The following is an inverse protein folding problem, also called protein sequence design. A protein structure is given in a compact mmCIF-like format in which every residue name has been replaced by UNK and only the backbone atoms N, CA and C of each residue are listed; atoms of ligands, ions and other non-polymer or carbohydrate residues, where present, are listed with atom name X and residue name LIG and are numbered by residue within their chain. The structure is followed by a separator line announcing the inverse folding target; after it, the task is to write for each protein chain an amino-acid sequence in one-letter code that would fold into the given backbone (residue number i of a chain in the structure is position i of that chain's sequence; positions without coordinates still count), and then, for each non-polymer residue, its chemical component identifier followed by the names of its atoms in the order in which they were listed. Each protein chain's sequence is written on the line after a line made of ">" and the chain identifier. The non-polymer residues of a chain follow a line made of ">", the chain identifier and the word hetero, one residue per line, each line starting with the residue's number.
data_IF_138185214209
#
_entry.id   IF_138185214209
#
_cell.length_a   1.000
_cell.length_b   1.000
_cell.length_c   1.000
_cell.angle_alpha   90.00
_cell.angle_beta   90.00
_cell.angle_gamma   90.00
#
_symmetry.space_group_name_H-M   'P 1'
#
loop_
_entity.id
_entity.type
_entity.pdbx_description
1 polymer ?
#
# COMPACT_ATOMS: atom_id res chain seq x y z
N UNK A 1 7.00 62.37 -69.81
CA UNK A 1 7.59 62.96 -68.78
C UNK A 1 7.99 62.83 -67.47
N UNK A 2 9.11 62.15 -66.67
CA UNK A 2 9.39 61.28 -65.93
C UNK A 2 8.96 61.91 -64.19
N UNK A 3 8.33 60.72 -63.36
CA UNK A 3 9.09 60.50 -62.15
C UNK A 3 8.39 59.77 -61.62
N UNK A 4 9.00 59.12 -60.73
CA UNK A 4 9.32 57.49 -60.39
C UNK A 4 8.42 58.14 -58.66
N UNK A 5 8.22 56.76 -57.69
CA UNK A 5 8.10 56.45 -56.53
C UNK A 5 7.36 55.45 -56.08
N UNK A 6 8.22 54.56 -55.43
CA UNK A 6 7.42 53.79 -54.80
C UNK A 6 7.31 53.70 -52.91
N UNK A 7 6.78 52.45 -52.85
CA UNK A 7 7.05 52.18 -51.33
C UNK A 7 5.66 52.60 -50.31
N UNK A 8 4.30 51.88 -50.30
CA UNK A 8 4.85 50.91 -49.14
C UNK A 8 4.14 51.51 -47.54
N UNK A 9 2.71 51.12 -47.15
CA UNK A 9 2.36 50.27 -45.94
C UNK A 9 1.91 51.00 -44.91
N UNK A 10 1.06 51.12 -44.27
CA UNK A 10 0.01 49.18 -44.13
C UNK A 10 -1.32 50.10 -43.14
N UNK A 11 -2.35 49.16 -43.60
CA UNK A 11 -3.81 49.64 -43.38
C UNK A 11 -3.77 49.23 -41.50
N UNK A 12 -3.99 50.59 -40.98
CA UNK A 12 -4.45 50.10 -39.87
C UNK A 12 -5.88 50.08 -39.41
N UNK A 13 -6.29 48.75 -39.81
CA UNK A 13 -8.14 48.53 -39.27
C UNK A 13 -8.48 47.95 -37.73
N UNK A 14 -8.61 49.21 -37.19
CA UNK A 14 -9.37 49.23 -36.03
C UNK A 14 -10.47 49.14 -36.26
N UNK A 15 -11.29 47.63 -35.93
CA UNK A 15 -12.85 47.30 -35.74
C UNK A 15 -12.35 46.51 -34.06
N UNK A 16 -13.00 46.63 -33.11
CA UNK A 16 -13.35 45.62 -31.80
C UNK A 16 -14.87 44.78 -32.46
N UNK A 17 -14.62 44.10 -31.58
CA UNK A 17 -16.02 42.87 -31.07
C UNK A 17 -15.55 42.01 -30.27
N UNK A 18 -15.28 41.52 -29.23
CA UNK A 18 -15.18 40.56 -27.86
C UNK A 18 -16.38 40.62 -27.07
N UNK A 19 -17.24 39.63 -28.08
CA UNK A 19 -18.65 39.02 -27.30
C UNK A 19 -18.36 37.39 -27.22
N UNK A 20 -17.72 36.44 -25.82
CA UNK A 20 -18.43 35.31 -25.59
C UNK A 20 -17.10 34.16 -24.76
N UNK A 21 -18.29 34.77 -23.38
CA UNK A 21 -17.29 33.73 -22.47
C UNK A 21 -18.38 32.92 -21.68
N UNK A 22 -18.06 31.52 -21.47
CA UNK A 22 -18.89 30.29 -20.83
C UNK A 22 -18.94 28.99 -20.98
N UNK A 23 -17.69 28.08 -21.03
CA UNK A 23 -18.08 26.90 -21.00
C UNK A 23 -16.68 25.81 -21.26
N UNK A 24 -15.29 26.62 -21.21
CA UNK A 24 -14.09 25.91 -22.06
C UNK A 24 -13.05 26.23 -21.11
N UNK A 25 -13.29 26.78 -20.24
CA UNK A 25 -11.88 27.07 -19.14
C UNK A 25 -12.00 26.65 -17.34
N UNK A 26 -13.29 26.27 -17.21
CA UNK A 26 -12.86 25.48 -15.98
C UNK A 26 -12.12 24.48 -15.82
N UNK A 27 -12.05 23.52 -16.53
CA UNK A 27 -11.46 22.05 -16.79
C UNK A 27 -9.88 22.00 -16.22
N UNK A 28 -9.17 23.28 -17.33
CA UNK A 28 -7.55 23.71 -16.99
C UNK A 28 -7.38 24.60 -15.53
N UNK A 29 -8.67 25.42 -14.87
CA UNK A 29 -8.53 25.59 -13.49
C UNK A 29 -8.83 24.45 -12.67
N UNK A 30 -9.62 23.53 -12.84
CA UNK A 30 -9.36 22.71 -11.94
C UNK A 30 -8.11 21.62 -11.72
N UNK A 31 -7.68 21.46 -13.45
CA UNK A 31 -6.37 20.58 -13.01
C UNK A 31 -5.37 21.22 -13.00
N UNK A 32 -5.14 22.47 -12.65
CA UNK A 32 -4.07 23.52 -12.22
C UNK A 32 -4.31 23.45 -10.51
N UNK A 33 -5.28 23.55 -10.05
CA UNK A 33 -5.57 23.02 -8.10
C UNK A 33 -5.21 22.21 -8.03
N UNK A 34 -5.84 20.74 -8.85
CA UNK A 34 -5.40 19.45 -8.89
C UNK A 34 -3.79 19.11 -8.57
N UNK A 35 -3.02 19.89 -9.33
CA UNK A 35 -1.37 19.25 -9.50
C UNK A 35 -1.06 20.12 -8.63
N UNK A 36 -1.33 21.46 -8.19
CA UNK A 36 -0.71 22.17 -6.99
C UNK A 36 -1.26 21.41 -5.39
N UNK A 37 -2.09 21.10 -5.35
CA UNK A 37 -2.92 20.04 -4.39
C UNK A 37 -1.83 18.66 -4.29
N UNK A 38 -2.07 17.69 -5.55
CA UNK A 38 -0.82 16.87 -5.38
C UNK A 38 0.36 17.29 -5.22
N UNK A 39 1.21 18.06 -5.46
CA UNK A 39 2.58 18.75 -5.27
C UNK A 39 2.33 19.83 -3.68
N UNK A 40 1.45 19.56 -2.97
CA UNK A 40 1.91 20.22 -1.90
C UNK A 40 1.71 19.16 -1.11
N UNK A 41 1.09 17.93 -1.40
CA UNK A 41 0.89 16.78 -0.73
C UNK A 41 2.31 15.87 -0.76
N UNK A 42 2.30 15.94 -1.74
CA UNK A 42 3.98 15.30 -2.04
C UNK A 42 5.14 16.15 -1.56
N UNK A 43 5.10 17.32 -1.26
CA UNK A 43 6.04 17.96 -0.57
C UNK A 43 5.92 18.43 1.16
N UNK A 44 4.82 18.16 1.43
CA UNK A 44 4.42 17.53 2.47
C UNK A 44 5.58 16.60 3.30
N UNK A 45 4.83 15.28 2.64
CA UNK A 45 5.55 14.02 2.65
C UNK A 45 6.80 14.11 2.78
N UNK A 46 7.60 15.12 1.84
CA UNK A 46 9.05 15.23 1.83
C UNK A 46 9.27 16.28 2.97
N UNK A 47 8.69 16.83 3.60
CA UNK A 47 9.11 17.54 4.95
C UNK A 47 8.74 17.04 5.97
N UNK A 48 8.23 16.20 6.26
CA UNK A 48 7.53 15.18 7.34
C UNK A 48 8.15 14.25 7.19
N UNK A 49 9.66 13.54 5.99
CA UNK A 49 10.72 13.00 6.44
C UNK A 49 11.95 13.65 6.63
N UNK A 50 11.59 14.81 7.05
CA UNK A 50 12.41 16.09 7.82
C UNK A 50 13.18 16.24 9.43
N UNK A 51 12.23 15.40 10.06
CA UNK A 51 12.20 14.90 11.58
C UNK A 51 13.62 14.40 11.14
N UNK A 52 15.16 14.87 11.49
CA UNK A 52 16.20 14.03 11.28
C UNK A 52 16.26 12.30 13.07
N UNK A 53 15.38 11.72 12.09
CA UNK A 53 15.84 10.44 13.05
C UNK A 53 17.00 10.63 13.87
N UNK A 54 17.00 9.63 14.93
CA UNK A 54 18.20 9.72 15.94
C UNK A 54 19.05 8.67 15.59
N UNK A 55 20.23 8.96 15.27
CA UNK A 55 20.90 8.23 14.39
C UNK A 55 20.61 6.30 14.90
N UNK A 56 19.50 6.00 13.92
CA UNK A 56 19.05 4.82 14.05
C UNK A 56 20.42 3.70 13.65
N UNK A 57 21.28 3.40 14.52
CA UNK A 57 22.59 2.14 14.33
C UNK A 57 21.90 1.31 13.56
N UNK A 58 22.43 1.61 11.99
CA UNK A 58 22.04 0.48 10.97
C UNK A 58 22.65 -0.62 11.56
N UNK A 59 21.75 -1.84 12.12
CA UNK A 59 22.84 -2.69 12.81
C UNK A 59 22.30 -4.28 11.52
N UNK A 60 23.82 -4.26 11.41
CA UNK A 60 23.43 -5.48 10.21
C UNK A 60 22.99 -6.67 10.48
N UNK A 61 21.94 -7.42 9.53
CA UNK A 61 21.16 -8.50 9.67
C UNK A 61 21.99 -9.57 10.65
N UNK A 62 23.26 -9.72 10.36
CA UNK A 62 23.62 -10.74 11.48
C UNK A 62 23.80 -10.43 12.83
N UNK A 63 23.65 -8.92 13.35
CA UNK A 63 23.69 -8.70 14.48
C UNK A 63 22.42 -8.70 15.35
N UNK A 64 21.32 -8.82 14.68
CA UNK A 64 19.48 -8.79 15.38
C UNK A 64 19.74 -10.33 15.85
N UNK A 65 20.25 -10.46 16.90
CA UNK A 65 19.84 -11.34 17.87
C UNK A 65 20.46 -11.05 19.38
N UNK A 66 20.86 -10.22 19.94
CA UNK A 66 22.03 -10.28 21.37
C UNK A 66 21.81 -8.97 22.21
N UNK A 67 20.50 -8.38 21.59
CA UNK A 67 21.10 -6.75 22.10
C UNK A 67 19.56 -5.81 23.11
N UNK A 68 18.72 -5.74 22.52
CA UNK A 68 18.01 -4.79 22.97
C UNK A 68 16.15 -5.42 23.46
N UNK A 69 15.44 -6.75 22.63
CA UNK A 69 14.51 -7.28 22.90
C UNK A 69 15.15 -8.58 22.70
N UNK A 70 14.82 -9.30 24.28
CA UNK A 70 15.32 -10.38 24.31
C UNK A 70 14.36 -11.71 23.46
N UNK A 71 15.39 -12.92 23.34
CA UNK A 71 14.90 -13.90 22.99
C UNK A 71 13.38 -13.72 22.37
N UNK A 72 12.22 -14.23 23.56
CA UNK A 72 10.79 -13.58 23.58
C UNK A 72 10.29 -12.48 22.38
N UNK A 73 10.90 -11.57 22.82
CA UNK A 73 9.99 -10.60 21.71
C UNK A 73 10.33 -10.65 19.96
N UNK A 74 11.02 -11.24 19.68
CA UNK A 74 11.61 -11.94 18.58
C UNK A 74 10.59 -13.20 18.10
N UNK A 75 10.43 -14.53 19.32
CA UNK A 75 9.46 -14.94 18.69
C UNK A 75 8.43 -14.76 18.69
N UNK A 76 7.99 -14.02 19.42
CA UNK A 76 6.79 -13.26 19.40
C UNK A 76 6.18 -12.82 17.68
N UNK A 77 7.35 -12.12 17.27
CA UNK A 77 7.22 -11.85 15.96
C UNK A 77 6.96 -12.49 15.09
N UNK A 78 7.32 -13.41 14.63
CA UNK A 78 7.89 -14.58 13.93
C UNK A 78 6.65 -15.17 14.31
N UNK A 79 5.88 -15.56 15.75
CA UNK A 79 4.68 -16.31 15.77
C UNK A 79 3.65 -15.78 15.25
N UNK A 80 3.49 -14.24 15.57
CA UNK A 80 2.58 -13.10 14.89
C UNK A 80 2.35 -13.03 13.47
N UNK A 81 3.43 -13.20 12.81
CA UNK A 81 3.95 -12.76 11.35
C UNK A 81 3.22 -14.44 10.69
N UNK A 82 3.72 -15.63 11.19
CA UNK A 82 2.96 -16.59 10.64
C UNK A 82 1.78 -16.86 10.84
N UNK A 83 0.84 -16.26 12.45
CA UNK A 83 -0.60 -16.35 12.28
C UNK A 83 -1.25 -15.35 11.19
N UNK A 84 -0.72 -13.88 10.90
CA UNK A 84 -1.12 -12.85 9.95
C UNK A 84 -0.77 -13.76 8.61
N UNK A 85 0.25 -14.27 8.28
CA UNK A 85 0.09 -14.72 7.21
C UNK A 85 -0.80 -15.87 6.74
N UNK A 86 -0.70 -16.67 7.91
CA UNK A 86 -1.87 -17.83 7.87
C UNK A 86 -3.61 -17.35 7.33
N UNK A 87 -3.62 -16.17 8.53
CA UNK A 87 -5.20 -16.34 8.33
C UNK A 87 -5.19 -15.37 7.13
N UNK A 88 -4.76 -13.90 6.52
CA UNK A 88 -4.54 -13.53 5.35
C UNK A 88 -4.91 -14.15 4.26
N UNK A 89 -4.09 -15.62 3.76
CA UNK A 89 -4.25 -16.78 3.11
C UNK A 89 -5.58 -17.70 3.03
N UNK A 90 -5.98 -18.04 4.01
CA UNK A 90 -7.16 -18.52 4.78
C UNK A 90 -8.46 -17.90 4.72
N UNK A 91 -9.32 -18.14 3.93
CA UNK A 91 -10.58 -17.99 3.60
C UNK A 91 -11.63 -19.35 3.00
N UNK A 92 -12.94 -19.18 3.41
CA UNK A 92 -13.79 -19.68 3.08
C UNK A 92 -15.19 -19.22 2.40
N UNK A 93 -15.69 -19.47 1.35
CA UNK A 93 -16.66 -18.77 0.32
C UNK A 93 -17.95 -18.83 1.42
N UNK A 94 -18.42 -19.57 2.45
CA UNK A 94 -19.44 -20.02 3.88
C UNK A 94 -19.10 -19.25 5.01
N UNK A 95 -17.78 -18.65 5.40
CA UNK A 95 -17.52 -18.12 7.13
C UNK A 95 -16.29 -16.79 5.96
N UNK A 96 -16.49 -16.28 5.59
CA UNK A 96 -15.72 -15.21 4.69
C UNK A 96 -15.94 -14.08 6.46
N UNK A 97 -16.42 -12.85 6.15
CA UNK A 97 -16.71 -11.93 6.85
C UNK A 97 -16.18 -12.44 8.05
N UNK A 98 -16.61 -13.61 8.73
CA UNK A 98 -15.83 -13.99 10.20
C UNK A 98 -13.79 -14.55 10.09
N UNK A 99 -13.87 -15.03 8.62
CA UNK A 99 -12.42 -14.79 8.26
C UNK A 99 -11.97 -13.71 8.01
N UNK A 100 -12.00 -12.73 7.40
CA UNK A 100 -12.08 -11.46 7.35
C UNK A 100 -11.69 -10.66 8.92
N UNK A 101 -13.05 -10.98 10.04
CA UNK A 101 -12.53 -10.26 10.89
C UNK A 101 -11.26 -10.82 11.65
N UNK A 102 -11.46 -12.08 11.61
CA UNK A 102 -10.19 -12.74 12.47
C UNK A 102 -8.81 -11.69 11.37
N UNK A 103 -8.61 -10.88 10.29
CA UNK A 103 -7.22 -10.88 10.24
C UNK A 103 -7.35 -9.36 10.74
N UNK A 104 -8.72 -8.81 10.69
CA UNK A 104 -8.88 -7.37 11.35
C UNK A 104 -8.03 -7.06 13.26
N UNK A 105 -8.67 -8.34 13.45
CA UNK A 105 -8.09 -8.15 15.01
C UNK A 105 -6.88 -8.87 15.26
N UNK A 106 -6.58 -8.66 14.06
CA UNK A 106 -4.61 -9.06 14.11
C UNK A 106 -3.82 -7.48 13.81
N UNK A 107 -4.82 -6.43 13.47
CA UNK A 107 -4.44 -4.82 12.83
C UNK A 107 -4.03 -4.15 13.66
N UNK A 108 -3.07 -3.12 13.12
CA UNK A 108 -3.62 -1.47 13.90
C UNK A 108 -4.60 -1.15 13.10
N UNK A 109 -4.79 -0.14 13.96
CA UNK A 109 -6.20 0.61 13.31
C UNK A 109 -6.36 1.14 11.71
N UNK A 110 -5.00 1.48 11.51
CA UNK A 110 -4.77 1.98 10.21
C UNK A 110 -4.16 0.88 9.42
N UNK A 111 -4.04 -0.26 9.59
CA UNK A 111 -4.24 -1.56 8.82
C UNK A 111 -5.84 -1.99 8.64
N UNK A 112 -6.58 -1.85 9.38
CA UNK A 112 -7.85 -2.50 9.28
C UNK A 112 -8.48 -1.34 8.13
N UNK A 113 -7.93 0.15 8.52
CA UNK A 113 -9.01 1.08 7.74
C UNK A 113 -8.46 0.31 5.76
N UNK A 114 -7.55 0.40 5.93
CA UNK A 114 -6.59 0.07 4.37
C UNK A 114 -7.10 -1.20 4.09
N UNK A 115 -7.30 -2.30 4.84
CA UNK A 115 -8.10 -3.88 4.58
C UNK A 115 -9.69 -3.41 4.43
N UNK A 116 -10.47 -2.92 4.92
CA UNK A 116 -11.87 -2.38 4.65
C UNK A 116 -12.17 -1.35 3.60
N UNK A 117 -11.22 -1.44 2.86
CA UNK A 117 -11.63 -0.55 1.61
C UNK A 117 -11.55 -1.55 0.77
N UNK A 118 -11.01 -3.05 0.71
CA UNK A 118 -10.73 -3.77 -0.23
C UNK A 118 -11.33 -4.87 -0.01
N UNK A 119 -11.97 -5.61 1.45
CA UNK A 119 -13.14 -6.19 1.77
C UNK A 119 -13.86 -6.67 1.06
N UNK A 120 -14.43 -5.50 1.10
CA UNK A 120 -15.94 -6.00 0.33
C UNK A 120 -15.61 -6.97 -1.52
N UNK A 121 -14.94 -6.05 -1.85
CA UNK A 121 -15.23 -6.64 -3.24
C UNK A 121 -14.13 -8.03 -3.03
N UNK A 122 -13.51 -8.01 -2.19
CA UNK A 122 -13.07 -9.53 -2.04
C UNK A 122 -13.93 -10.67 -1.16
N UNK A 123 -14.71 -10.13 -0.75
CA UNK A 123 -15.80 -10.82 -0.34
C UNK A 123 -16.63 -11.49 -1.33
N UNK A 124 -17.36 -10.44 -2.20
CA UNK A 124 -18.46 -10.52 -3.05
C UNK A 124 -17.43 -11.79 -4.02
N UNK A 125 -16.13 -11.81 -4.49
CA UNK A 125 -15.42 -12.40 -5.44
C UNK A 125 -15.40 -13.67 -4.84
N UNK A 126 -14.78 -14.11 -3.45
CA UNK A 126 -14.70 -15.41 -2.51
C UNK A 126 -16.24 -15.97 -2.76
N UNK A 127 -17.43 -15.35 -2.42
CA UNK A 127 -18.52 -16.48 -2.31
C UNK A 127 -19.61 -16.47 -4.31
N UNK A 128 -19.02 -15.29 -4.92
CA UNK A 128 -19.40 -15.58 -6.08
C UNK A 128 -19.09 -16.49 -7.38
N UNK A 129 -17.61 -17.11 -6.73
CA UNK A 129 -16.96 -18.33 -7.13
C UNK A 129 -16.54 -19.26 -6.47
N UNK A 130 -17.28 -19.08 -5.21
CA UNK A 130 -17.20 -20.45 -4.15
C UNK A 130 -15.65 -20.79 -4.02
N UNK A 131 -14.73 -19.79 -4.02
CA UNK A 131 -13.46 -20.11 -3.01
C UNK A 131 -13.84 -20.38 -2.06
N UNK A 132 -12.47 -21.75 -2.05
CA UNK A 132 -11.90 -22.03 -0.71
C UNK A 132 -9.90 -21.61 -0.64
N UNK A 133 -9.33 -20.70 0.09
CA UNK A 133 -8.03 -20.59 0.29
C UNK A 133 -7.67 -21.51 1.18
N UNK A 134 -6.89 -22.16 1.00
CA UNK A 134 -6.01 -22.67 2.57
C UNK A 134 -4.50 -22.29 2.74
N UNK A 135 -3.72 -22.56 3.80
CA UNK A 135 -2.62 -21.92 3.72
C UNK A 135 -1.83 -22.74 4.52
N UNK A 136 -0.66 -23.50 4.02
CA UNK A 136 0.10 -24.47 4.69
C UNK A 136 1.88 -23.14 5.01
N UNK A 137 2.23 -23.26 6.36
CA UNK A 137 3.52 -22.34 6.02
C UNK A 137 4.45 -23.23 6.80
N UNK A 138 5.57 -23.37 5.82
CA UNK A 138 6.36 -24.71 6.34
C UNK A 138 7.51 -23.92 7.58
N UNK A 139 7.87 -24.92 8.39
CA UNK A 139 8.30 -24.80 9.59
C UNK A 139 9.67 -23.82 10.11
N UNK A 140 10.57 -23.66 8.76
CA UNK A 140 11.56 -22.71 8.96
C UNK A 140 11.05 -21.70 7.51
N UNK A 141 9.72 -21.64 7.29
CA UNK A 141 9.53 -20.63 5.97
C UNK A 141 9.41 -19.32 6.34
N UNK A 142 10.05 -18.87 7.53
CA UNK A 142 9.84 -17.10 8.22
C UNK A 142 11.49 -16.76 8.27
N UNK A 143 11.89 -15.86 7.37
CA UNK A 143 12.74 -14.56 7.61
C UNK A 143 12.71 -13.05 8.32
N UNK A 144 13.48 -13.04 9.46
CA UNK A 144 13.27 -11.51 9.79
C UNK A 144 13.98 -10.69 8.71
N UNK A 145 13.48 -10.04 8.43
CA UNK A 145 14.56 -9.04 7.73
C UNK A 145 15.05 -7.71 8.37
N UNK A 146 13.83 -7.02 9.11
CA UNK A 146 14.24 -6.29 10.35
C UNK A 146 13.49 -6.30 11.47
N UNK A 147 14.29 -6.23 12.72
CA UNK A 147 13.31 -6.20 13.55
C UNK A 147 14.38 -5.09 15.14
N UNK A 148 13.30 -4.40 15.36
CA UNK A 148 13.89 -2.91 16.22
C UNK A 148 12.78 -3.06 17.62
N UNK A 149 12.30 -2.64 18.33
CA UNK A 149 11.63 -2.42 19.41
C UNK A 149 10.56 -2.05 19.08
N UNK A 150 10.01 -1.58 17.91
CA UNK A 150 8.63 -0.95 18.16
C UNK A 150 8.49 -1.61 16.93
N UNK A 151 9.21 -2.15 15.72
CA UNK A 151 8.51 -2.61 14.86
C UNK A 151 9.69 -3.71 14.34
N UNK A 152 8.79 -4.75 13.51
CA UNK A 152 9.20 -6.16 12.65
C UNK A 152 8.98 -6.01 11.56
N UNK A 153 9.67 -6.53 10.79
CA UNK A 153 9.57 -7.10 8.97
C UNK A 153 9.82 -8.33 8.93
N UNK A 154 8.86 -9.43 8.50
CA UNK A 154 9.12 -10.78 8.62
C UNK A 154 8.93 -11.33 7.02
N UNK A 155 9.67 -12.08 5.98
CA UNK A 155 9.32 -12.52 4.72
C UNK A 155 8.95 -13.80 5.35
N UNK A 156 7.50 -14.03 5.07
CA UNK A 156 6.92 -15.59 5.06
C UNK A 156 6.74 -16.20 3.21
N UNK A 157 6.86 -17.47 3.51
CA UNK A 157 7.03 -18.50 2.72
C UNK A 157 5.46 -19.19 3.03
N UNK A 158 4.36 -19.23 2.35
CA UNK A 158 3.36 -19.91 2.30
C UNK A 158 2.96 -20.42 1.11
N UNK A 159 2.33 -21.76 1.24
CA UNK A 159 1.82 -22.73 0.13
C UNK A 159 0.01 -22.04 -0.16
N UNK A 160 -0.25 -21.77 -0.60
CA UNK A 160 -1.67 -21.51 -1.01
C UNK A 160 -2.77 -22.18 -1.68
N UNK A 161 -3.17 -23.64 -1.37
CA UNK A 161 -4.39 -24.42 -1.77
C UNK A 161 -5.57 -23.25 -2.19
N UNK A 162 -5.67 -22.81 -3.58
CA UNK A 162 -7.18 -22.89 -3.80
C UNK A 162 -8.17 -23.61 -4.81
N UNK A 163 -9.11 -23.72 -3.83
CA UNK A 163 -10.24 -24.65 -4.40
C UNK A 163 -11.20 -23.75 -4.80
N UNK A 164 -11.74 -24.39 -6.03
CA UNK A 164 -13.30 -24.07 -7.09
C UNK A 164 -13.98 -25.13 -7.29
N UNK A 165 -14.97 -25.78 -6.56
CA UNK A 165 -15.66 -27.04 -6.90
C UNK A 165 -14.50 -28.09 -6.53
N UNK A 166 -14.71 -28.92 -7.75
CA UNK A 166 -13.50 -29.83 -8.27
C UNK A 166 -12.11 -29.81 -8.73
N UNK A 167 -11.94 -28.60 -8.98
CA UNK A 167 -10.90 -27.46 -9.53
C UNK A 167 -9.88 -27.42 -8.31
N UNK A 168 -8.26 -27.63 -7.98
CA UNK A 168 -7.37 -27.23 -6.79
C UNK A 168 -6.32 -26.98 -7.64
N UNK A 169 -5.53 -25.95 -7.09
CA UNK A 169 -4.18 -25.30 -7.63
C UNK A 169 -3.60 -24.96 -6.30
N UNK A 170 -2.70 -25.80 -5.87
CA UNK A 170 -1.33 -24.94 -4.98
C UNK A 170 -0.35 -24.18 -5.87
N UNK A 171 -0.04 -23.01 -4.95
CA UNK A 171 0.83 -21.84 -5.57
C UNK A 171 2.06 -21.94 -4.43
N UNK A 172 3.21 -21.59 -4.36
CA UNK A 172 3.87 -21.00 -3.31
C UNK A 172 3.89 -19.44 -3.43
N UNK A 173 4.23 -18.73 -2.67
CA UNK A 173 3.99 -17.62 -2.45
C UNK A 173 4.94 -17.11 -1.10
N UNK A 174 5.06 -15.53 -1.15
CA UNK A 174 5.93 -15.06 -0.32
C UNK A 174 5.28 -13.87 0.11
N UNK A 175 4.92 -13.57 1.39
CA UNK A 175 4.06 -12.47 2.20
C UNK A 175 4.86 -11.32 2.80
N UNK A 176 5.54 -10.34 2.96
CA UNK A 176 6.14 -9.30 3.74
C UNK A 176 4.96 -9.08 4.60
N UNK A 177 5.47 -9.39 6.27
CA UNK A 177 4.27 -8.82 7.27
C UNK A 177 5.14 -7.66 8.00
N UNK A 178 4.33 -7.25 8.11
CA UNK A 178 4.76 -5.54 9.15
C UNK A 178 4.30 -5.70 9.63
N UNK A 179 5.26 -5.85 11.59
CA UNK A 179 4.67 -5.20 12.44
C UNK A 179 4.61 -3.78 13.44
N UNK A 180 3.80 -3.52 14.35
CA UNK A 180 4.30 -2.54 15.40
C UNK A 180 4.07 -2.92 16.68
N UNK A 181 4.70 -2.57 17.57
CA UNK A 181 4.76 -3.06 18.73
C UNK A 181 3.32 -1.80 19.55
N UNK A 182 2.49 -1.85 19.91
CA UNK A 182 1.38 -1.51 20.69
C UNK A 182 1.02 -2.37 22.10
N UNK A 183 0.95 -1.73 23.21
CA UNK A 183 0.18 -1.84 24.29
C UNK A 183 0.80 -3.40 24.59
N UNK A 184 1.71 -4.00 24.24
CA UNK A 184 2.27 -5.11 24.42
C UNK A 184 2.23 -5.95 23.85
N UNK A 185 1.45 -5.93 22.60
CA UNK A 185 1.68 -6.76 21.98
C UNK A 185 2.01 -6.52 20.35
N UNK A 186 2.38 -7.53 19.70
CA UNK A 186 2.50 -6.77 17.98
C UNK A 186 1.59 -7.43 17.28
N UNK A 187 1.07 -6.03 16.46
CA UNK A 187 0.13 -5.95 15.48
C UNK A 187 0.64 -6.01 14.23
N UNK A 188 -0.28 -6.51 13.32
CA UNK A 188 -0.02 -5.92 12.52
C UNK A 188 -0.52 -4.73 11.06
N UNK A 189 0.52 -4.52 10.96
CA UNK A 189 1.17 -2.87 10.05
C UNK A 189 0.57 -2.94 9.13
N UNK A 190 1.39 -4.04 8.22
CA UNK A 190 0.82 -4.21 6.72
C UNK A 190 1.51 -6.16 6.15
N UNK A 191 0.31 -6.16 4.97
CA UNK A 191 0.89 -7.44 4.29
C UNK A 191 0.65 -7.11 2.86
N UNK A 192 1.94 -7.04 2.29
CA UNK A 192 2.40 -7.33 0.66
C UNK A 192 2.58 -8.87 0.14
N UNK A 193 2.26 -8.87 -0.57
CA UNK A 193 2.70 -10.40 -1.80
C UNK A 193 4.25 -10.04 -2.36
N UNK A 194 5.03 -10.53 -2.20
CA UNK A 194 6.31 -10.53 -3.29
C UNK A 194 6.09 -11.48 -4.27
N UNK A 195 6.77 -10.78 -4.92
CA UNK A 195 7.43 -11.00 -6.51
C UNK A 195 7.92 -11.62 -6.75
#
# INVERSE_FOLDING_TARGET
>A
MSAEGGARESIELSIGQGRTPWRFWVLPGVLGVLLVALVATSVVLLLDRREPLPEEVAVQPADIGSGSLGDGAAQQAVARARLAARTYFTIDFTSVEADMDRLRDLGTPDFVEEYDETAAALARRVRGQRLRLSAALPDNGVATEYLSQNVAQLLVSVDVTTQRGEQRSTGAYRTRVVLQWVEDEWLVAAVDEVA
#
